data_IF_202468368006
#
_entry.id   IF_202468368006
#
_cell.length_a   1.000
_cell.length_b   1.000
_cell.length_c   1.000
_cell.angle_alpha   90.00
_cell.angle_beta   90.00
_cell.angle_gamma   90.00
#
_symmetry.space_group_name_H-M   'P 1'
#
loop_
_entity.id
_entity.type
_entity.pdbx_description
1 polymer ?
#
# COMPACT_ATOMS: atom_id res chain seq x y z
N UNK A 1 39.07 -15.48 -8.00
CA UNK A 1 37.96 -14.37 -7.98
C UNK A 1 37.07 -14.59 -6.84
N UNK A 2 36.68 -14.31 -5.98
CA UNK A 2 35.53 -14.43 -4.97
C UNK A 2 34.19 -14.86 -4.99
N UNK A 3 33.28 -14.94 -4.70
CA UNK A 3 31.37 -15.13 -4.77
C UNK A 3 31.24 -14.13 -4.88
N UNK A 4 31.57 -12.72 -3.39
CA UNK A 4 31.05 -11.68 -3.52
C UNK A 4 31.58 -10.86 -4.52
N UNK A 5 32.86 -11.22 -5.07
CA UNK A 5 32.69 -10.48 -6.37
C UNK A 5 32.10 -10.30 -7.56
N UNK A 6 31.56 -11.80 -7.76
CA UNK A 6 31.10 -12.51 -9.04
C UNK A 6 29.54 -12.27 -8.58
N UNK A 7 28.91 -12.23 -7.38
CA UNK A 7 27.70 -11.28 -6.86
C UNK A 7 27.65 -10.07 -7.29
N UNK A 8 28.34 -9.04 -6.50
CA UNK A 8 28.61 -7.64 -6.93
C UNK A 8 28.30 -7.71 -8.72
N UNK A 9 29.17 -8.25 -9.36
CA UNK A 9 29.47 -8.03 -10.46
C UNK A 9 28.25 -8.42 -11.44
N UNK A 10 27.17 -9.24 -10.74
CA UNK A 10 26.04 -9.75 -11.40
C UNK A 10 24.63 -8.66 -11.14
N UNK A 11 25.39 -7.72 -10.24
CA UNK A 11 24.12 -7.18 -9.49
C UNK A 11 24.12 -5.22 -10.57
N UNK A 12 25.29 -5.16 -11.02
CA UNK A 12 25.63 -4.34 -12.02
C UNK A 12 25.38 -4.25 -13.07
N UNK A 13 25.80 -5.45 -13.55
CA UNK A 13 25.40 -6.22 -15.38
C UNK A 13 23.83 -5.93 -15.41
N UNK A 14 22.80 -6.74 -14.43
CA UNK A 14 21.45 -6.43 -14.59
C UNK A 14 20.65 -5.66 -13.95
N UNK A 15 21.83 -4.51 -13.23
CA UNK A 15 20.50 -2.97 -13.17
C UNK A 15 20.07 -3.78 -11.86
N UNK A 16 20.09 -4.08 -10.99
CA UNK A 16 18.74 -4.80 -9.87
C UNK A 16 18.81 -4.43 -8.53
N UNK A 17 20.17 -3.94 -8.76
CA UNK A 17 20.40 -2.22 -7.36
C UNK A 17 19.03 -1.67 -7.22
N UNK A 18 18.87 -0.79 -8.51
CA UNK A 18 18.06 0.04 -8.68
C UNK A 18 16.41 -0.30 -8.97
N UNK A 19 16.16 -1.63 -9.18
CA UNK A 19 14.84 -2.62 -9.28
C UNK A 19 14.72 -2.97 -7.63
N UNK A 20 15.41 -3.31 -6.84
CA UNK A 20 15.68 -3.18 -5.31
C UNK A 20 15.11 -2.18 -4.57
N UNK A 21 15.87 -0.93 -4.68
CA UNK A 21 15.73 0.31 -4.44
C UNK A 21 13.83 0.50 -4.26
N UNK A 22 13.41 0.42 -5.51
CA UNK A 22 12.06 0.31 -6.11
C UNK A 22 10.90 -0.17 -5.26
N UNK A 23 11.62 -1.24 -5.07
CA UNK A 23 10.86 -2.06 -4.43
C UNK A 23 10.84 -2.03 -2.89
N UNK A 24 11.42 -1.62 -2.35
CA UNK A 24 11.63 -1.51 -0.94
C UNK A 24 10.71 0.11 -0.70
N UNK A 25 10.71 0.69 -1.63
CA UNK A 25 10.09 2.55 -1.42
C UNK A 25 8.77 2.27 -1.79
N UNK A 26 8.05 1.00 -2.52
CA UNK A 26 6.91 0.61 -2.81
C UNK A 26 6.09 0.05 -1.06
N UNK A 27 7.21 -1.00 -0.60
CA UNK A 27 6.60 -1.50 0.84
C UNK A 27 6.09 -0.32 1.50
N UNK A 28 7.60 0.86 1.85
CA UNK A 28 7.37 1.60 2.85
C UNK A 28 6.26 2.78 2.52
N UNK A 29 5.92 2.62 1.33
CA UNK A 29 5.13 3.93 0.63
C UNK A 29 3.45 3.53 1.44
N UNK A 30 3.07 2.20 1.36
CA UNK A 30 2.21 1.72 1.53
C UNK A 30 1.41 2.01 3.31
N UNK A 31 2.40 1.59 3.85
CA UNK A 31 2.48 1.95 5.67
C UNK A 31 2.04 3.74 5.90
N UNK A 32 2.79 4.44 5.04
CA UNK A 32 2.54 5.80 4.83
C UNK A 32 0.96 6.09 4.69
N UNK A 33 0.65 5.75 3.50
CA UNK A 33 -0.66 6.05 2.88
C UNK A 33 -1.77 5.31 3.49
N UNK A 34 -1.57 3.99 4.38
CA UNK A 34 -1.88 3.92 5.55
C UNK A 34 -2.28 4.60 6.54
N UNK A 35 -1.50 5.19 7.40
CA UNK A 35 -1.89 5.68 8.46
C UNK A 35 -1.86 7.39 7.88
N UNK A 36 -2.20 7.57 7.23
CA UNK A 36 -2.51 9.11 6.48
C UNK A 36 -4.36 8.84 6.32
N UNK A 37 -4.23 7.48 5.65
CA UNK A 37 -6.02 7.24 5.15
C UNK A 37 -6.44 6.92 6.64
N UNK A 38 -6.17 6.34 7.49
CA UNK A 38 -6.86 5.89 9.11
C UNK A 38 -6.34 7.05 10.17
N UNK A 39 -5.29 7.88 9.57
CA UNK A 39 -5.15 8.82 10.90
C UNK A 39 -6.17 10.72 10.51
N UNK A 40 -5.84 10.52 9.07
CA UNK A 40 -6.65 12.05 8.38
C UNK A 40 -8.05 11.94 7.48
N UNK A 41 -8.27 10.91 6.88
CA UNK A 41 -8.94 10.70 5.72
C UNK A 41 -10.26 10.54 6.56
N UNK A 42 -9.79 8.91 8.01
CA UNK A 42 -11.13 8.58 8.08
C UNK A 42 -11.90 9.43 9.00
N UNK A 43 -11.19 9.92 10.21
CA UNK A 43 -11.96 11.12 11.07
C UNK A 43 -12.69 12.10 10.36
N UNK A 44 -12.14 12.58 9.13
CA UNK A 44 -13.05 13.38 8.27
C UNK A 44 -14.33 12.59 7.75
N UNK A 45 -14.47 11.55 7.47
CA UNK A 45 -15.79 10.85 7.00
C UNK A 45 -16.39 10.45 7.72
N UNK A 46 -15.84 9.44 8.44
CA UNK A 46 -16.79 9.13 9.79
C UNK A 46 -18.07 9.77 9.96
N UNK A 47 -18.03 10.90 9.98
CA UNK A 47 -19.25 11.92 10.70
C UNK A 47 -20.89 11.34 9.56
N UNK A 48 -20.35 10.98 8.55
CA UNK A 48 -21.45 11.15 7.51
C UNK A 48 -21.77 9.24 7.20
N UNK A 49 -21.17 8.36 8.03
CA UNK A 49 -21.02 6.89 8.13
C UNK A 49 -21.12 6.33 9.59
N UNK A 50 -22.27 5.59 9.78
CA UNK A 50 -23.00 5.10 11.28
C UNK A 50 -22.54 3.86 11.25
N UNK A 51 -21.53 3.37 11.79
CA UNK A 51 -21.23 1.93 12.52
C UNK A 51 -20.20 1.02 11.81
N UNK A 52 -19.73 0.08 11.85
CA UNK A 52 -19.23 -1.42 11.50
C UNK A 52 -18.87 -1.35 10.23
N UNK A 53 -20.12 -0.91 9.11
CA UNK A 53 -19.98 -1.13 7.81
C UNK A 53 -19.03 -0.44 7.21
N UNK A 54 -17.47 0.39 7.64
CA UNK A 54 -16.92 0.85 7.02
C UNK A 54 -16.15 0.09 5.62
N UNK A 55 -16.08 -0.98 5.52
CA UNK A 55 -16.24 -1.91 4.57
C UNK A 55 -16.83 -1.96 3.64
N UNK A 56 -18.10 -1.35 3.58
CA UNK A 56 -18.92 -1.13 2.66
C UNK A 56 -19.11 0.27 2.86
N UNK A 57 -18.73 1.03 3.29
CA UNK A 57 -18.82 2.87 3.01
C UNK A 57 -18.16 3.25 1.58
N UNK A 58 -19.54 4.15 1.24
CA UNK A 58 -19.79 4.84 0.28
C UNK A 58 -19.93 5.73 0.49
N UNK A 59 -19.00 6.78 0.04
CA UNK A 59 -19.07 8.16 -0.42
C UNK A 59 -19.71 8.90 -1.04
N UNK A 60 -20.85 9.43 -1.15
CA UNK A 60 -21.76 10.10 -1.98
C UNK A 60 -21.37 11.81 -1.50
N UNK A 61 -20.53 11.96 -3.18
CA UNK A 61 -20.59 13.23 -3.33
C UNK A 61 -21.46 14.25 -4.50
N UNK A 62 -22.25 14.13 -4.64
CA UNK A 62 -23.16 14.35 -5.43
C UNK A 62 -23.81 12.65 -6.33
N UNK A 63 -23.27 13.14 -7.41
CA UNK A 63 -23.73 11.83 -8.61
C UNK A 63 -22.72 11.04 -8.28
N UNK A 64 -21.71 11.10 -7.53
CA UNK A 64 -20.52 10.29 -7.67
C UNK A 64 -20.24 9.43 -6.53
N UNK A 65 -20.53 8.04 -6.26
CA UNK A 65 -20.34 7.46 -5.37
C UNK A 65 -19.28 6.36 -4.78
N UNK A 66 -17.82 7.31 -4.33
CA UNK A 66 -16.79 6.79 -4.22
C UNK A 66 -16.77 5.35 -3.01
N UNK A 67 -17.03 4.56 -3.41
CA UNK A 67 -16.51 3.32 -2.33
C UNK A 67 -14.97 3.03 -1.88
N UNK A 68 -14.62 4.04 -0.93
CA UNK A 68 -13.27 3.83 -0.79
C UNK A 68 -13.22 2.55 0.28
N UNK A 69 -14.32 1.72 1.06
CA UNK A 69 -14.18 0.94 1.61
C UNK A 69 -13.89 -0.14 1.44
N UNK A 70 -13.77 -0.40 0.14
CA UNK A 70 -13.50 -1.82 -0.50
C UNK A 70 -11.77 -1.21 -0.83
N UNK A 71 -11.36 -0.37 -1.36
CA UNK A 71 -10.01 0.07 -1.58
C UNK A 71 -9.02 -0.28 -0.29
N UNK A 72 -9.44 0.51 0.60
CA UNK A 72 -8.78 0.47 1.88
C UNK A 72 -8.61 -1.38 2.19
N UNK A 73 -9.78 -1.94 2.05
CA UNK A 73 -10.03 -3.21 2.29
C UNK A 73 -8.90 -4.15 1.48
N UNK A 74 -8.97 -3.87 0.31
CA UNK A 74 -7.96 -4.85 -0.88
C UNK A 74 -6.24 -3.82 -0.28
N UNK A 75 -5.96 -2.86 0.12
CA UNK A 75 -4.94 -2.35 0.50
C UNK A 75 -4.59 -3.36 2.23
N UNK A 76 -5.41 -3.46 2.77
CA UNK A 76 -5.35 -4.67 3.74
C UNK A 76 -4.73 -5.77 3.90
N UNK A 77 -6.09 -6.43 2.36
CA UNK A 77 -5.51 -8.09 1.99
C UNK A 77 -3.95 -8.15 1.63
N UNK A 78 -3.60 -7.41 0.88
CA UNK A 78 -2.56 -6.63 -0.30
C UNK A 78 -1.44 -6.68 0.98
N UNK A 79 -1.40 -6.56 1.67
CA UNK A 79 -0.39 -6.21 2.81
C UNK A 79 -0.12 -7.63 3.83
N UNK A 80 -1.57 -8.57 4.04
CA UNK A 80 -1.81 -9.74 4.70
C UNK A 80 -0.83 -10.15 3.48
N UNK A 81 -1.15 -10.75 2.04
CA UNK A 81 -0.98 -11.40 1.54
C UNK A 81 0.90 -10.94 1.18
N UNK A 82 1.51 -9.83 1.53
CA UNK A 82 2.99 -9.67 1.02
C UNK A 82 3.88 -9.92 1.82
N UNK A 83 3.32 -10.77 3.16
CA UNK A 83 3.64 -11.11 4.28
C UNK A 83 4.25 -12.78 3.96
N UNK A 84 3.27 -13.48 3.12
CA UNK A 84 3.42 -14.65 3.18
C UNK A 84 3.66 -15.69 1.75
N UNK A 85 4.50 -14.46 0.92
CA UNK A 85 5.27 -14.88 -0.24
C UNK A 85 6.85 -15.06 -0.21
#
# INVERSE_FOLDING_TARGET
MGLLSEFKDFLYEYKVIPLAIAFIMGIVSTALIKSLVDNIIMPIITPFVPGRAWKTATFEIGPIVLGWGAFLGELINFSNYSGYS
#
